data_IF_108332706750
#
_entry.id   IF_108332706750
#
_cell.length_a   1.000
_cell.length_b   1.000
_cell.length_c   1.000
_cell.angle_alpha   90.00
_cell.angle_beta   90.00
_cell.angle_gamma   90.00
#
_symmetry.space_group_name_H-M   'P 1'
#
loop_
_entity.id
_entity.type
_entity.pdbx_description
1 polymer ?
#
# COMPACT_ATOMS: atom_id res chain seq x y z
N UNK A 1 -60.49 7.53 -11.65
CA UNK A 1 -59.16 6.62 -10.26
C UNK A 1 -58.72 5.27 -11.10
N UNK A 2 -57.18 5.06 -11.37
CA UNK A 2 -57.14 4.09 -11.80
C UNK A 2 -55.54 4.09 -11.60
N UNK A 3 -54.82 2.88 -10.73
CA UNK A 3 -53.84 3.04 -9.16
C UNK A 3 -52.50 3.87 -9.85
N UNK A 4 -52.21 4.67 -9.02
CA UNK A 4 -50.58 4.24 -8.22
C UNK A 4 -50.05 3.20 -8.51
N UNK A 5 -48.96 2.28 -9.08
CA UNK A 5 -48.32 1.59 -8.83
C UNK A 5 -47.09 2.00 -8.69
N UNK A 6 -46.80 1.80 -6.69
CA UNK A 6 -45.40 2.34 -5.97
C UNK A 6 -44.48 2.43 -6.83
N UNK A 7 -43.81 3.34 -6.83
CA UNK A 7 -42.16 3.17 -7.02
C UNK A 7 -41.09 2.05 -6.66
N UNK A 8 -41.05 0.50 -6.79
CA UNK A 8 -40.39 0.14 -5.88
C UNK A 8 -39.30 0.66 -5.71
N UNK A 9 -38.95 0.40 -4.27
CA UNK A 9 -37.59 0.78 -4.11
C UNK A 9 -36.39 0.21 -4.52
N UNK A 10 -35.78 1.59 -5.25
CA UNK A 10 -34.78 0.82 -6.45
C UNK A 10 -33.69 -0.15 -5.15
N UNK A 11 -33.81 -1.41 -6.01
CA UNK A 11 -32.79 -2.74 -5.12
C UNK A 11 -31.36 -2.21 -5.57
N UNK A 12 -30.45 -1.75 -5.45
CA UNK A 12 -28.95 -1.35 -5.49
C UNK A 12 -28.57 -2.68 -6.18
N UNK A 13 -28.32 -2.40 -7.53
CA UNK A 13 -27.44 -3.38 -8.40
C UNK A 13 -26.17 -3.48 -8.08
N UNK A 14 -25.81 -4.77 -7.71
CA UNK A 14 -23.93 -4.43 -7.74
C UNK A 14 -23.93 -4.56 -9.41
N UNK A 15 -23.20 -4.24 -10.00
CA UNK A 15 -22.57 -4.65 -11.36
C UNK A 15 -20.84 -4.77 -11.56
N UNK A 16 -20.62 -6.10 -11.22
CA UNK A 16 -18.79 -6.45 -11.33
C UNK A 16 -18.54 -6.33 -12.56
N UNK A 17 -16.98 -5.66 -12.09
CA UNK A 17 -16.10 -5.31 -13.18
C UNK A 17 -14.91 -6.23 -12.77
N UNK A 18 -14.33 -6.70 -13.72
CA UNK A 18 -13.25 -7.59 -13.21
C UNK A 18 -12.15 -6.63 -13.85
N UNK A 19 -11.12 -6.43 -12.66
CA UNK A 19 -9.90 -5.59 -12.81
C UNK A 19 -8.65 -7.00 -12.85
N UNK A 20 -7.66 -6.67 -14.03
CA UNK A 20 -7.21 -7.88 -13.81
C UNK A 20 -5.68 -7.16 -13.45
N UNK A 21 -5.16 -8.11 -13.29
CA UNK A 21 -3.36 -7.35 -12.22
C UNK A 21 -2.44 -7.01 -13.46
N UNK A 22 -2.16 -6.10 -12.88
CA UNK A 22 -1.13 -5.17 -13.98
C UNK A 22 -1.26 -4.80 -15.13
N UNK A 23 -2.71 -4.56 -15.41
CA UNK A 23 -3.45 -4.40 -16.97
C UNK A 23 -4.08 -3.26 -16.46
N UNK A 24 -4.16 -1.59 -17.68
CA UNK A 24 -4.84 -0.51 -17.51
C UNK A 24 -6.22 -1.10 -17.57
N UNK A 25 -7.42 -0.31 -16.67
CA UNK A 25 -8.68 -0.29 -17.16
C UNK A 25 -9.16 1.78 -17.34
N UNK A 26 -10.42 1.47 -17.94
CA UNK A 26 -11.34 2.72 -18.18
C UNK A 26 -12.11 2.45 -17.16
N UNK A 27 -12.69 3.72 -16.38
CA UNK A 27 -13.80 3.85 -15.79
C UNK A 27 -14.82 5.30 -16.95
N UNK A 28 -15.85 4.77 -16.76
CA UNK A 28 -17.07 5.90 -17.70
C UNK A 28 -16.83 7.02 -16.97
N UNK A 29 -16.42 8.42 -17.64
CA UNK A 29 -16.18 9.38 -17.19
C UNK A 29 -15.06 9.93 -16.36
N UNK A 30 -14.35 9.18 -16.50
CA UNK A 30 -12.68 9.54 -15.88
C UNK A 30 -11.56 8.86 -17.41
N UNK A 31 -11.30 10.49 -17.62
CA UNK A 31 -10.20 10.39 -18.66
C UNK A 31 -8.83 10.26 -18.10
N UNK A 32 -8.58 9.28 -17.08
CA UNK A 32 -6.85 8.68 -16.95
C UNK A 32 -6.80 7.25 -17.22
N UNK A 33 -6.04 6.53 -17.33
CA UNK A 33 -5.98 5.54 -16.83
C UNK A 33 -5.66 4.96 -15.74
N UNK A 34 -6.02 4.01 -15.07
CA UNK A 34 -6.22 3.71 -13.92
C UNK A 34 -5.46 2.00 -13.57
N UNK A 35 -4.36 2.05 -13.86
CA UNK A 35 -3.26 0.79 -13.45
C UNK A 35 -3.13 -0.27 -12.54
N UNK A 36 -4.21 -1.07 -12.07
CA UNK A 36 -3.50 -1.72 -10.84
C UNK A 36 -2.44 -2.48 -10.71
N UNK A 37 -1.70 -2.67 -9.53
CA UNK A 37 -0.45 -3.30 -9.55
C UNK A 37 -0.44 -3.68 -8.09
N UNK A 38 -0.08 -5.59 -8.69
CA UNK A 38 -0.38 -6.44 -7.61
C UNK A 38 0.94 -6.24 -6.95
N UNK A 39 0.28 -6.23 -5.37
CA UNK A 39 1.53 -6.14 -4.14
C UNK A 39 1.08 -6.80 -3.06
N UNK A 40 1.60 -7.46 -1.88
CA UNK A 40 1.80 -8.15 -1.18
C UNK A 40 0.78 -7.74 0.16
N UNK A 41 0.04 -8.73 1.00
CA UNK A 41 -0.49 -7.91 2.38
C UNK A 41 -0.54 -8.78 3.06
N UNK A 42 0.54 -9.31 3.02
CA UNK A 42 0.82 -10.74 3.84
C UNK A 42 1.10 -11.79 3.61
N UNK A 43 0.58 -12.73 4.34
CA UNK A 43 0.32 -14.35 3.83
C UNK A 43 -0.81 -14.92 4.06
N UNK A 44 -1.15 -15.81 3.71
CA UNK A 44 -2.43 -17.15 3.45
C UNK A 44 -1.95 -17.93 3.91
N UNK A 45 -2.25 -19.03 4.84
CA UNK A 45 -2.23 -20.27 4.78
C UNK A 45 -2.96 -21.59 4.39
N UNK A 46 -2.02 -21.81 3.03
CA UNK A 46 -2.78 -22.92 2.40
C UNK A 46 -2.69 -24.15 2.62
N UNK A 47 -3.96 -25.32 2.25
CA UNK A 47 -3.49 -26.74 2.54
C UNK A 47 -2.72 -27.07 0.75
N UNK A 48 -1.59 -27.90 0.71
CA UNK A 48 -1.38 -28.61 -0.23
C UNK A 48 -1.54 -30.28 0.00
N UNK A 49 -2.46 -30.69 -0.78
CA UNK A 49 -2.47 -32.20 -0.98
C UNK A 49 -1.05 -32.36 -1.81
N UNK A 50 0.06 -33.36 -1.37
CA UNK A 50 0.28 -33.72 -1.68
C UNK A 50 0.27 -35.40 -1.94
N UNK A 51 -0.45 -36.36 -3.08
CA UNK A 51 -0.15 -37.25 -3.74
C UNK A 51 0.76 -37.94 -3.67
N UNK A 52 1.42 -38.53 -3.37
CA UNK A 52 2.60 -39.85 -3.30
C UNK A 52 1.64 -40.87 -4.24
N UNK A 53 2.14 -41.30 -5.17
CA UNK A 53 1.69 -42.42 -5.72
C UNK A 53 2.10 -43.60 -5.25
N UNK A 54 1.54 -44.01 -4.41
CA UNK A 54 1.73 -45.57 -3.34
C UNK A 54 0.89 -46.45 -4.13
N UNK A 55 1.11 -47.64 -4.23
CA UNK A 55 0.84 -49.10 -4.68
C UNK A 55 -0.36 -49.35 -3.45
N UNK A 56 -0.80 -50.21 -3.46
CA UNK A 56 -2.17 -51.02 -3.19
C UNK A 56 -2.50 -50.59 -1.98
N UNK A 57 -1.99 -49.69 -0.75
CA UNK A 57 -2.16 -49.63 0.56
C UNK A 57 -2.73 -48.18 0.52
N UNK A 58 -4.04 -48.13 0.95
CA UNK A 58 -4.71 -46.56 0.85
C UNK A 58 -4.22 -46.26 3.02
N UNK A 59 -3.56 -45.21 2.51
CA UNK A 59 -2.92 -44.73 3.73
C UNK A 59 -2.60 -42.82 3.62
N UNK A 60 -3.35 -42.54 4.11
CA UNK A 60 -2.88 -40.78 4.79
C UNK A 60 -2.83 -39.91 3.66
N UNK A 61 -3.86 -39.02 3.34
CA UNK A 61 -3.85 -37.95 3.01
C UNK A 61 -3.17 -37.01 3.54
N UNK A 62 -1.45 -36.54 3.69
CA UNK A 62 -1.14 -36.11 4.78
C UNK A 62 -0.81 -34.60 4.24
N UNK A 63 -1.58 -33.82 5.18
CA UNK A 63 -1.89 -32.40 4.57
C UNK A 63 -0.79 -31.46 5.05
N UNK A 64 -0.03 -31.03 4.33
CA UNK A 64 1.05 -29.83 4.52
C UNK A 64 0.67 -28.46 4.64
N UNK A 65 0.72 -27.52 5.72
CA UNK A 65 0.35 -26.49 5.44
C UNK A 65 1.48 -25.72 4.62
N UNK A 66 1.63 -24.84 3.67
CA UNK A 66 1.78 -23.99 3.24
C UNK A 66 2.08 -22.21 3.83
N UNK A 67 2.40 -21.18 3.77
CA UNK A 67 2.33 -20.33 3.44
C UNK A 67 2.63 -19.66 1.87
N UNK A 68 1.31 -18.75 1.08
CA UNK A 68 1.61 -18.36 0.03
C UNK A 68 1.41 -16.96 0.34
N UNK A 69 1.94 -15.79 -0.55
CA UNK A 69 1.73 -14.53 -0.24
C UNK A 69 0.02 -14.01 -0.54
N UNK A 70 -0.59 -12.88 0.07
CA UNK A 70 -1.66 -12.73 -0.40
C UNK A 70 -1.80 -11.40 -0.78
N UNK A 71 -2.75 -11.51 -2.15
CA UNK A 71 -2.51 -10.41 -2.62
C UNK A 71 -3.24 -8.89 -2.41
N UNK A 72 -3.09 -8.00 -2.43
CA UNK A 72 -3.84 -6.76 -2.99
C UNK A 72 -3.48 -6.15 -4.01
N UNK A 73 -4.35 -4.93 -4.52
CA UNK A 73 -4.03 -4.13 -5.62
C UNK A 73 -3.55 -3.04 -4.77
N UNK A 74 -2.36 -2.20 -5.38
CA UNK A 74 -1.97 -0.49 -5.46
C UNK A 74 -3.01 -0.32 -6.85
N UNK A 75 -2.35 0.74 -6.78
CA UNK A 75 -3.13 1.37 -8.35
C UNK A 75 -2.46 2.95 -8.48
N UNK A 76 -2.14 2.84 -9.89
CA UNK A 76 -1.91 3.93 -10.75
C UNK A 76 -2.52 4.95 -11.44
N UNK A 77 -2.37 6.04 -11.21
CA UNK A 77 -3.47 6.94 -11.72
C UNK A 77 -2.61 7.58 -12.60
N UNK A 78 -3.00 7.57 -14.13
CA UNK A 78 -1.47 8.11 -15.05
C UNK A 78 -0.09 7.70 -14.80
N UNK A 79 0.44 8.82 -15.00
CA UNK A 79 2.02 8.72 -14.90
C UNK A 79 1.94 9.79 -13.46
N UNK A 80 1.06 10.81 -12.91
CA UNK A 80 0.82 11.20 -11.89
C UNK A 80 1.10 10.83 -10.18
N UNK A 81 0.35 9.52 -10.32
CA UNK A 81 0.40 9.60 -8.64
C UNK A 81 0.34 7.56 -8.45
N UNK A 82 1.08 7.48 -7.78
CA UNK A 82 0.73 5.72 -7.06
C UNK A 82 0.62 5.43 -5.46
N UNK A 83 -0.94 4.28 -5.80
CA UNK A 83 -1.70 4.04 -4.05
C UNK A 83 -1.40 2.73 -3.88
N UNK A 84 -1.08 3.03 -2.66
CA UNK A 84 -0.55 1.68 -1.78
C UNK A 84 -1.35 1.48 -0.33
N UNK A 85 -2.59 1.56 -0.01
CA UNK A 85 -3.19 1.24 1.45
C UNK A 85 -2.25 0.20 2.26
N UNK A 86 -2.49 -0.61 1.68
CA UNK A 86 -2.36 -2.31 2.44
C UNK A 86 -1.44 -2.92 1.55
N UNK A 87 0.00 -2.93 2.29
CA UNK A 87 1.07 -3.68 1.04
C UNK A 87 2.29 -3.35 2.36
N UNK A 88 2.95 -5.02 2.28
CA UNK A 88 4.08 -5.54 3.01
C UNK A 88 5.35 -5.79 2.14
N UNK A 89 4.92 -5.85 1.22
CA UNK A 89 6.16 -5.82 -0.66
C UNK A 89 5.37 -5.92 -1.51
N UNK A 90 6.34 -5.66 -2.28
CA UNK A 90 5.70 -4.69 -3.86
C UNK A 90 6.80 -5.52 -4.80
N UNK A 91 6.14 -6.67 -5.49
CA UNK A 91 7.14 -7.82 -6.33
C UNK A 91 7.85 -7.30 -7.24
N UNK A 92 8.86 -7.51 -8.05
CA UNK A 92 9.55 -7.26 -9.09
C UNK A 92 8.22 -6.93 -10.30
N UNK A 93 7.39 -8.02 -10.37
CA UNK A 93 6.70 -7.62 -11.50
C UNK A 93 5.77 -6.22 -11.50
N UNK A 94 5.19 -5.90 -9.91
CA UNK A 94 4.50 -4.21 -9.70
C UNK A 94 6.14 -4.00 -9.86
N UNK A 95 6.96 -3.89 -10.05
CA UNK A 95 8.07 -2.67 -9.61
C UNK A 95 8.26 -2.38 -11.60
N UNK A 96 8.36 -3.71 -12.20
CA UNK A 96 8.77 -3.68 -13.97
C UNK A 96 7.38 -2.51 -14.31
N UNK A 97 5.78 -2.74 -13.88
CA UNK A 97 4.59 -1.99 -14.54
C UNK A 97 5.24 -0.85 -14.28
N UNK A 98 5.41 -0.05 -12.74
CA UNK A 98 5.53 1.10 -12.50
C UNK A 98 6.56 1.93 -13.21
N UNK A 99 7.33 1.10 -13.27
CA UNK A 99 8.81 1.63 -13.94
C UNK A 99 8.81 2.05 -15.24
N UNK A 100 7.92 0.97 -15.99
CA UNK A 100 7.42 1.26 -17.54
C UNK A 100 6.62 2.52 -17.71
N UNK A 101 5.78 2.90 -16.47
CA UNK A 101 5.20 4.33 -17.17
C UNK A 101 5.28 5.33 -16.96
N UNK A 102 6.49 5.76 -16.28
CA UNK A 102 6.90 7.33 -15.68
C UNK A 102 8.26 6.99 -15.20
N UNK A 103 9.00 8.04 -15.54
CA UNK A 103 10.21 8.16 -14.75
C UNK A 103 9.91 9.02 -13.38
N UNK A 104 9.28 9.13 -13.02
CA UNK A 104 8.63 9.92 -11.93
C UNK A 104 7.65 9.90 -11.71
N UNK A 105 6.89 10.44 -10.25
CA UNK A 105 5.55 10.35 -9.98
C UNK A 105 5.59 11.76 -9.38
N UNK A 106 4.08 12.28 -9.24
CA UNK A 106 3.86 13.64 -8.60
C UNK A 106 3.78 13.45 -6.61
N UNK A 107 3.10 11.97 -6.71
CA UNK A 107 2.96 11.84 -5.34
C UNK A 107 2.85 10.32 -5.38
N UNK A 108 3.24 9.68 -3.92
CA UNK A 108 3.09 8.23 -3.31
C UNK A 108 2.82 8.38 -2.30
N UNK A 109 1.19 7.56 -2.26
CA UNK A 109 0.16 7.43 -1.26
C UNK A 109 0.64 6.00 -1.26
N UNK A 110 0.96 5.91 0.30
CA UNK A 110 1.64 4.55 0.83
C UNK A 110 1.43 4.09 2.21
N UNK A 111 0.83 3.02 2.25
CA UNK A 111 0.69 2.32 3.58
C UNK A 111 1.88 2.16 4.73
N UNK A 112 1.85 2.79 5.72
CA UNK A 112 2.93 2.53 6.74
C UNK A 112 2.63 2.73 8.59
N UNK A 113 2.25 1.09 8.66
CA UNK A 113 1.21 0.95 9.62
C UNK A 113 2.37 1.30 11.12
N UNK A 114 3.73 1.03 11.62
CA UNK A 114 4.42 1.18 11.97
C UNK A 114 6.02 1.44 11.59
N UNK A 115 6.97 1.83 12.90
CA UNK A 115 8.09 2.32 12.27
C UNK A 115 8.77 1.10 11.76
N UNK A 116 8.39 -0.76 12.32
CA UNK A 116 8.99 -1.47 11.89
C UNK A 116 8.03 -2.03 10.99
N UNK A 117 8.73 -2.90 10.28
CA UNK A 117 7.89 -3.76 9.37
C UNK A 117 6.84 -4.54 9.73
N UNK A 118 5.53 -4.78 9.54
CA UNK A 118 4.69 -5.97 9.81
C UNK A 118 4.80 -7.08 8.85
N UNK A 119 3.93 -7.95 8.98
CA UNK A 119 4.20 -9.47 8.43
C UNK A 119 3.22 -8.60 6.92
N UNK A 120 2.42 -8.05 7.55
CA UNK A 120 1.15 -7.44 6.35
C UNK A 120 1.18 -6.06 5.87
N UNK A 121 2.22 -5.26 6.32
CA UNK A 121 2.24 -3.63 6.19
C UNK A 121 3.86 -3.36 6.20
N UNK A 122 3.79 -2.28 5.35
CA UNK A 122 4.79 -1.45 5.45
C UNK A 122 5.33 -1.17 6.98
N UNK A 123 6.58 -1.06 7.14
CA UNK A 123 7.28 -0.01 8.15
C UNK A 123 8.09 1.51 7.87
N UNK A 124 8.27 1.90 8.53
CA UNK A 124 9.19 3.85 8.07
C UNK A 124 10.18 3.21 6.84
N UNK A 125 10.80 2.38 7.11
CA UNK A 125 11.73 2.06 5.77
C UNK A 125 12.21 1.63 4.47
N UNK A 126 11.07 0.45 4.25
CA UNK A 126 10.28 -0.13 3.46
C UNK A 126 9.70 1.01 2.38
N UNK A 127 9.09 2.12 3.19
CA UNK A 127 8.18 3.91 2.74
C UNK A 127 9.65 4.14 2.55
N UNK A 128 10.68 4.57 2.74
CA UNK A 128 11.91 5.46 2.26
C UNK A 128 12.58 4.95 0.71
N UNK A 129 12.67 3.25 1.10
CA UNK A 129 13.31 2.36 -0.05
C UNK A 129 12.67 2.60 -1.40
N UNK A 130 10.92 2.53 -0.95
CA UNK A 130 9.91 2.70 -1.77
C UNK A 130 10.18 3.97 -2.53
N UNK A 131 10.00 5.06 -1.98
CA UNK A 131 9.36 6.25 -2.58
C UNK A 131 10.87 6.58 -3.42
N UNK A 132 12.10 6.15 -2.88
CA UNK A 132 13.26 6.40 -3.79
C UNK A 132 13.19 5.90 -5.13
N UNK A 133 12.75 4.46 -5.28
CA UNK A 133 12.37 3.40 -6.25
C UNK A 133 11.50 4.33 -6.75
N UNK A 134 9.91 4.55 -6.72
CA UNK A 134 8.73 5.37 -7.68
C UNK A 134 9.80 6.61 -7.75
N UNK A 135 10.40 7.38 -7.03
CA UNK A 135 11.20 9.16 -7.65
C UNK A 135 9.77 9.86 -7.10
N UNK A 136 9.12 9.74 -6.30
CA UNK A 136 7.98 10.46 -6.30
C UNK A 136 8.62 12.01 -5.45
N UNK A 137 7.76 12.97 -6.42
CA UNK A 137 8.09 14.59 -5.90
C UNK A 137 7.46 14.82 -4.02
N UNK A 138 6.39 14.09 -3.71
CA UNK A 138 5.81 13.87 -2.78
C UNK A 138 5.60 12.50 -2.30
N UNK A 139 5.57 12.00 -1.12
CA UNK A 139 5.53 10.71 -0.26
C UNK A 139 4.49 11.48 1.11
N UNK A 140 3.25 10.74 0.81
CA UNK A 140 2.44 10.53 2.09
C UNK A 140 2.02 9.39 2.32
N UNK A 141 1.96 9.06 3.75
CA UNK A 141 2.04 7.51 4.43
C UNK A 141 0.58 7.80 4.98
N UNK A 142 0.12 6.86 4.98
CA UNK A 142 -1.27 6.08 5.38
C UNK A 142 -1.78 5.10 6.24
N UNK A 143 -2.81 4.67 7.06
CA UNK A 143 -2.91 2.93 7.40
C UNK A 143 -1.74 3.15 8.60
N UNK A 144 -1.11 4.38 9.63
CA UNK A 144 -0.10 4.00 10.75
C UNK A 144 -1.13 3.56 11.63
N UNK A 145 -0.66 3.31 12.77
CA UNK A 145 -1.14 3.15 13.86
C UNK A 145 -0.81 3.85 14.79
N UNK A 146 -1.58 3.68 15.97
CA UNK A 146 -2.43 4.97 17.22
C UNK A 146 -1.11 5.14 18.59
N UNK A 147 0.02 4.32 18.24
CA UNK A 147 1.08 3.98 19.26
C UNK A 147 1.67 5.22 19.21
N UNK A 148 2.36 6.37 17.71
CA UNK A 148 2.74 7.29 17.96
C UNK A 148 1.57 8.67 17.34
N UNK A 149 1.37 9.64 17.70
CA UNK A 149 0.68 10.46 17.37
C UNK A 149 1.05 11.15 16.02
N UNK A 150 -0.03 11.90 15.69
CA UNK A 150 0.45 12.40 14.09
C UNK A 150 1.81 13.35 14.28
N UNK A 151 1.73 14.21 15.13
CA UNK A 151 2.51 15.37 15.28
C UNK A 151 4.10 14.47 15.37
N UNK A 152 4.12 13.32 16.59
CA UNK A 152 5.08 12.18 16.35
C UNK A 152 5.84 11.76 14.85
N UNK A 153 4.70 11.63 14.15
CA UNK A 153 4.71 10.79 12.55
C UNK A 153 5.63 12.09 11.38
N UNK A 154 4.85 13.30 11.69
CA UNK A 154 5.38 14.39 11.22
C UNK A 154 7.09 14.44 11.63
N UNK A 155 7.33 14.57 12.92
CA UNK A 155 8.87 14.57 13.51
C UNK A 155 9.30 13.46 12.61
N UNK A 156 8.91 12.15 13.20
CA UNK A 156 9.71 11.21 11.96
C UNK A 156 10.00 11.40 11.04
N UNK A 157 9.31 11.76 10.13
CA UNK A 157 9.25 12.26 9.04
C UNK A 157 10.61 13.69 8.75
N UNK A 158 9.98 14.56 9.28
CA UNK A 158 11.36 16.12 9.01
C UNK A 158 12.88 15.23 9.49
N UNK A 159 12.80 14.62 10.92
CA UNK A 159 13.93 13.75 11.33
C UNK A 159 14.90 13.56 9.89
N UNK A 160 13.61 12.31 9.10
CA UNK A 160 14.32 11.50 7.81
C UNK A 160 14.75 12.76 6.68
N UNK A 161 14.19 13.93 7.01
CA UNK A 161 14.84 15.17 5.57
C UNK A 161 16.17 15.19 6.69
N UNK A 162 16.35 15.33 7.39
CA UNK A 162 17.52 15.99 7.83
C UNK A 162 17.44 16.85 8.82
N UNK A 163 15.77 17.63 8.89
CA UNK A 163 15.23 18.38 9.96
C UNK A 163 16.04 18.78 11.29
N UNK A 164 16.20 19.47 12.26
CA UNK A 164 15.97 19.45 13.31
C UNK A 164 14.33 19.01 14.02
N UNK A 165 13.85 18.38 14.97
CA UNK A 165 12.66 18.22 15.48
C UNK A 165 12.87 18.65 17.07
N UNK A 166 13.43 19.27 16.92
CA UNK A 166 13.44 20.50 18.86
C UNK A 166 13.56 19.43 19.92
N UNK A 167 12.26 20.18 20.53
CA UNK A 167 12.07 19.98 22.03
C UNK A 167 10.83 18.98 21.37
N UNK A 168 10.54 17.39 21.64
CA UNK A 168 9.16 16.45 21.27
C UNK A 168 9.33 15.65 22.58
N UNK A 169 8.07 15.19 23.22
CA UNK A 169 7.97 14.23 24.05
C UNK A 169 8.83 13.23 23.94
N UNK A 170 8.90 12.10 25.17
CA UNK A 170 9.95 11.52 25.11
C UNK A 170 9.64 10.37 24.08
N UNK A 171 8.27 9.81 24.13
CA UNK A 171 7.37 9.48 23.13
C UNK A 171 7.99 9.34 21.74
N UNK A 172 7.63 10.66 20.90
CA UNK A 172 8.49 11.10 20.08
C UNK A 172 9.83 11.03 19.93
N UNK A 173 11.03 11.47 20.63
CA UNK A 173 12.21 11.13 20.85
C UNK A 173 12.10 9.66 20.19
N UNK A 174 11.86 8.37 21.23
CA UNK A 174 11.97 7.06 21.11
C UNK A 174 11.68 6.57 19.63
N UNK A 175 10.61 7.33 19.20
CA UNK A 175 10.08 6.97 17.43
C UNK A 175 11.43 7.46 16.52
N UNK A 176 12.00 8.93 16.96
CA UNK A 176 13.23 8.94 16.26
C UNK A 176 14.22 8.26 16.03
N UNK A 177 14.45 7.62 17.53
CA UNK A 177 15.81 7.20 17.57
C UNK A 177 15.72 5.92 17.33
N UNK A 178 14.46 5.23 17.50
CA UNK A 178 13.60 3.85 16.84
C UNK A 178 14.30 3.63 15.06
N UNK A 179 13.69 4.96 14.12
CA UNK A 179 13.84 5.13 12.74
C UNK A 179 15.47 5.19 12.26
N UNK A 180 16.55 5.74 13.10
CA UNK A 180 17.97 5.47 13.29
C UNK A 180 18.56 4.18 13.25
N UNK A 181 17.69 3.30 14.36
CA UNK A 181 18.26 2.10 14.69
C UNK A 181 17.78 1.35 13.72
N UNK A 182 16.61 1.43 12.73
CA UNK A 182 16.16 0.88 11.46
C UNK A 182 17.23 0.81 10.56
N UNK A 183 18.27 1.99 10.78
CA UNK A 183 19.31 2.25 9.91
C UNK A 183 18.61 2.64 8.48
N UNK A 184 17.53 3.39 8.73
CA UNK A 184 16.84 4.84 7.70
C UNK A 184 18.27 5.96 7.64
N UNK A 185 18.96 6.26 7.27
CA UNK A 185 19.83 7.39 7.19
C UNK A 185 18.78 8.96 6.99
N UNK A 186 19.44 9.76 6.91
CA UNK A 186 18.98 11.34 6.29
C UNK A 186 19.10 11.44 4.67
N UNK A 187 17.77 11.44 4.33
CA UNK A 187 17.30 11.51 2.53
C UNK A 187 16.79 12.63 2.55
N UNK A 188 17.98 14.09 2.28
CA UNK A 188 17.59 15.57 2.37
C UNK A 188 16.81 15.56 1.29
N UNK A 189 16.84 15.06 -0.09
CA UNK A 189 16.18 14.63 -1.54
C UNK A 189 14.82 14.40 -1.27
N UNK A 190 14.37 13.67 -0.62
CA UNK A 190 13.04 12.91 -0.17
C UNK A 190 12.31 13.74 0.19
N UNK A 191 10.77 14.08 -0.11
CA UNK A 191 9.62 14.79 0.48
C UNK A 191 8.93 13.56 1.59
N UNK A 192 8.25 13.37 2.57
CA UNK A 192 7.49 12.83 2.84
C UNK A 192 7.10 13.30 4.12
N UNK A 193 5.39 12.85 4.32
CA UNK A 193 4.37 13.81 5.67
C UNK A 193 3.62 12.29 5.82
N UNK A 194 3.74 12.07 6.93
CA UNK A 194 2.14 11.72 7.09
C UNK A 194 0.73 12.41 6.16
N UNK A 195 -0.26 11.81 6.25
CA UNK A 195 -1.29 12.08 5.29
C UNK A 195 -2.40 12.60 6.48
N UNK A 196 -2.92 13.53 6.29
CA UNK A 196 -4.16 14.23 6.90
C UNK A 196 -6.06 13.61 6.62
N UNK A 197 -6.70 13.27 7.96
CA UNK A 197 -8.34 12.99 6.97
C UNK A 197 -8.61 14.19 6.30
N UNK A 198 -9.30 13.86 4.70
CA UNK A 198 -9.77 14.58 4.00
C UNK A 198 -8.90 15.62 3.12
N UNK A 199 -7.63 15.45 3.38
CA UNK A 199 -6.52 16.02 2.83
C UNK A 199 -6.58 15.67 1.29
N UNK A 200 -6.67 17.31 0.41
CA UNK A 200 -6.94 17.26 -1.22
C UNK A 200 -5.35 17.60 -1.83
N UNK A 201 -5.58 16.11 -2.33
CA UNK A 201 -3.89 16.81 -3.29
C UNK A 201 -4.64 16.94 -4.93
N UNK A 202 -4.07 18.72 -5.13
CA UNK A 202 -4.14 18.82 -6.31
C UNK A 202 -3.12 18.80 -7.14
N UNK A 203 -2.59 18.59 -8.24
CA UNK A 203 -1.71 18.59 -9.21
C UNK A 203 -1.89 19.23 -10.35
N UNK A 204 -1.29 20.57 -10.66
CA UNK A 204 -1.03 20.95 -11.65
C UNK A 204 -0.32 20.65 -13.02
N UNK A 205 -1.01 20.86 -14.50
CA UNK A 205 0.05 20.20 -15.11
C UNK A 205 1.06 21.38 -15.40
#
# INVERSE_FOLDING_TARGET
MQQNWLSLPQIVNFRWHIIEKNKPFKVDGIDIDITPVAVHHGQRVIRKSSVTPAGPSVEGVKLKAALEPYFCFGFMFADTLVYMSDVSYIPQEAWDVIAGRSASFKAFVVDCLLLDSHISHFGIKDVVESAKRIRAQKTYMVGFGHEIPHDGWEAVCRKIEGDDVGEVSTLVKNAVERVVELGVGIEETLWIRPAYDGQLLAFND
#
